data_IF_872850549999
#
_entry.id   IF_872850549999
#
_cell.length_a   1.000
_cell.length_b   1.000
_cell.length_c   1.000
_cell.angle_alpha   90.00
_cell.angle_beta   90.00
_cell.angle_gamma   90.00
#
_symmetry.space_group_name_H-M   'P 1'
#
loop_
_entity.id
_entity.type
_entity.pdbx_description
1 polymer ?
#
# COMPACT_ATOMS: atom_id res chain seq x y z
N UNK A 1 -6.07 -22.60 10.60
CA UNK A 1 -6.90 -21.64 9.68
C UNK A 1 -6.69 -22.30 7.98
N UNK A 2 -7.62 -22.93 7.54
CA UNK A 2 -8.14 -23.07 6.26
C UNK A 2 -7.46 -21.84 5.43
N UNK A 3 -7.62 -21.90 4.12
CA UNK A 3 -7.37 -21.21 3.42
C UNK A 3 -8.40 -19.84 3.01
N UNK A 4 -9.86 -20.64 2.95
CA UNK A 4 -11.06 -20.22 2.95
C UNK A 4 -11.21 -19.18 3.81
N UNK A 5 -11.04 -19.53 4.95
CA UNK A 5 -11.29 -18.54 6.26
C UNK A 5 -10.41 -17.47 6.52
N UNK A 6 -8.74 -17.73 5.84
CA UNK A 6 -7.98 -16.37 5.64
C UNK A 6 -8.10 -15.61 4.62
N UNK A 7 -8.83 -15.72 3.00
CA UNK A 7 -9.58 -15.31 2.09
C UNK A 7 -10.94 -14.38 2.83
N UNK A 8 -11.69 -15.06 3.65
CA UNK A 8 -12.61 -14.58 4.08
C UNK A 8 -12.22 -13.29 4.92
N UNK A 9 -11.45 -13.50 5.90
CA UNK A 9 -10.20 -12.49 6.89
C UNK A 9 -9.76 -11.35 6.02
N UNK A 10 -9.20 -12.17 5.47
CA UNK A 10 -8.31 -10.69 4.21
C UNK A 10 -9.76 -10.01 3.19
N UNK A 11 -10.99 -10.20 3.10
CA UNK A 11 -12.03 -9.65 2.53
C UNK A 11 -12.69 -9.06 3.75
N UNK A 12 -12.63 -9.13 4.59
CA UNK A 12 -13.55 -8.45 5.85
C UNK A 12 -12.53 -6.58 5.68
N UNK A 13 -11.17 -6.75 5.62
CA UNK A 13 -10.48 -5.72 5.78
C UNK A 13 -10.74 -4.35 4.79
N UNK A 14 -11.49 -3.48 5.19
CA UNK A 14 -12.00 -2.54 4.63
C UNK A 14 -11.16 -1.05 4.02
N UNK A 15 -10.44 -1.24 5.10
CA UNK A 15 -9.08 -0.15 4.33
C UNK A 15 -7.97 -0.66 3.99
N UNK A 16 -7.60 -2.08 3.95
CA UNK A 16 -6.30 -2.46 3.59
C UNK A 16 -6.58 -3.40 2.49
N UNK A 17 -5.70 -2.69 1.32
CA UNK A 17 -5.68 -3.69 0.70
C UNK A 17 -4.53 -4.84 0.49
N UNK A 18 -4.81 -6.45 -0.35
CA UNK A 18 -4.42 -6.90 -0.23
C UNK A 18 -4.35 -7.78 -1.69
N UNK A 19 -2.84 -7.73 -2.33
CA UNK A 19 -3.00 -9.00 -3.36
C UNK A 19 -1.70 -9.04 -3.08
N UNK A 20 -1.69 -10.64 -4.06
CA UNK A 20 -0.50 -11.41 -4.43
C UNK A 20 -0.41 -11.38 -5.90
N UNK A 21 1.09 -11.16 -6.29
CA UNK A 21 1.63 -11.27 -7.64
C UNK A 21 2.61 -12.27 -7.63
N UNK A 22 2.54 -13.38 -8.81
CA UNK A 22 3.56 -14.18 -9.26
C UNK A 22 5.02 -13.61 -9.71
N UNK A 23 5.85 -13.61 -8.67
CA UNK A 23 7.11 -13.03 -9.23
C UNK A 23 8.01 -12.82 -10.64
N UNK A 24 7.44 -13.60 -10.99
CA UNK A 24 8.25 -13.75 -12.85
C UNK A 24 7.07 -13.13 -13.52
N UNK A 25 6.09 -13.25 -13.75
CA UNK A 25 5.21 -13.02 -14.86
C UNK A 25 4.16 -11.80 -14.53
N UNK A 26 4.07 -11.02 -12.88
CA UNK A 26 3.61 -9.87 -11.89
C UNK A 26 2.07 -10.20 -12.78
N UNK A 27 1.57 -11.80 -12.72
CA UNK A 27 0.41 -11.52 -12.77
C UNK A 27 -0.59 -11.97 -11.41
N UNK A 28 -2.06 -11.31 -11.07
CA UNK A 28 -2.69 -11.45 -10.09
C UNK A 28 -2.32 -12.96 -9.94
N UNK A 29 -2.32 -13.32 -8.49
CA UNK A 29 -2.83 -14.80 -7.91
C UNK A 29 -4.33 -14.24 -6.78
N UNK A 30 -3.83 -13.43 -6.15
CA UNK A 30 -4.81 -13.17 -5.15
C UNK A 30 -5.43 -11.42 -5.29
N UNK A 31 -6.48 -11.16 -4.85
CA UNK A 31 -6.77 -9.91 -4.23
C UNK A 31 -7.74 -9.84 -3.50
N UNK A 32 -7.85 -9.14 -2.37
CA UNK A 32 -8.84 -8.75 -1.89
C UNK A 32 -10.17 -7.79 -1.97
N UNK A 33 -11.22 -7.62 -1.60
CA UNK A 33 -12.04 -6.57 -1.96
C UNK A 33 -11.90 -5.00 -1.96
N UNK A 34 -10.96 -4.91 -1.05
CA UNK A 34 -10.71 -3.00 -1.43
C UNK A 34 -9.78 -3.26 -2.53
N UNK A 35 -8.91 -4.10 -2.89
CA UNK A 35 -8.26 -3.93 -4.33
C UNK A 35 -8.94 -4.10 -5.05
N UNK A 36 -10.01 -4.83 -5.35
CA UNK A 36 -11.34 -4.75 -6.58
C UNK A 36 -11.46 -3.69 -7.08
N UNK A 37 -12.32 -2.94 -5.70
CA UNK A 37 -12.93 -1.65 -5.50
C UNK A 37 -12.21 -0.43 -6.15
N UNK A 38 -10.82 -0.67 -5.53
CA UNK A 38 -9.47 0.55 -6.51
C UNK A 38 -9.34 -0.13 -7.71
N UNK A 39 -9.83 -1.16 -8.36
CA UNK A 39 -9.25 -1.31 -9.71
C UNK A 39 -10.02 -0.71 -10.64
N UNK A 40 -10.87 -0.17 -10.46
CA UNK A 40 -11.94 0.43 -11.34
C UNK A 40 -12.47 -0.58 -12.45
N UNK A 41 -12.69 -1.70 -11.70
CA UNK A 41 -13.10 -2.98 -12.43
C UNK A 41 -12.49 -3.67 -12.84
N UNK A 42 -10.76 -3.52 -12.87
CA UNK A 42 -9.91 -3.73 -13.90
C UNK A 42 -9.28 -5.26 -13.74
N UNK A 43 -9.57 -5.39 -11.95
CA UNK A 43 -8.81 -6.43 -11.14
C UNK A 43 -9.39 -8.01 -11.48
N UNK A 44 -8.71 -8.45 -12.13
CA UNK A 44 -8.61 -10.05 -12.32
C UNK A 44 -7.32 -11.26 -12.37
N UNK A 45 -8.07 -12.35 -11.54
CA UNK A 45 -7.07 -13.00 -11.46
C UNK A 45 -6.17 -13.25 -13.18
N UNK A 46 -5.11 -13.58 -12.71
CA UNK A 46 -4.08 -13.94 -14.04
C UNK A 46 -3.94 -12.48 -15.07
N UNK A 47 -4.07 -11.43 -14.67
CA UNK A 47 -4.00 -10.68 -15.43
C UNK A 47 -2.92 -9.47 -14.71
N UNK A 48 -1.82 -9.01 -15.40
CA UNK A 48 -0.53 -8.62 -14.90
C UNK A 48 -0.98 -7.38 -14.11
N UNK A 49 -0.40 -6.84 -13.07
CA UNK A 49 -0.42 -5.95 -11.90
C UNK A 49 -0.54 -4.44 -12.70
N UNK A 50 0.48 -4.19 -13.19
CA UNK A 50 0.62 -2.92 -14.44
C UNK A 50 -0.61 -2.93 -15.37
N UNK A 51 -1.08 -4.21 -15.49
CA UNK A 51 -2.67 -3.41 -16.14
C UNK A 51 -3.32 -3.29 -15.43
N UNK A 52 -4.15 -3.77 -14.17
CA UNK A 52 -4.57 -3.13 -13.08
C UNK A 52 -4.53 -1.58 -13.02
N UNK A 53 -3.13 -1.59 -12.23
CA UNK A 53 -2.91 -0.46 -11.83
C UNK A 53 -1.61 0.29 -12.25
N UNK A 54 -1.42 0.71 -13.61
CA UNK A 54 -0.47 1.40 -13.97
C UNK A 54 0.03 2.16 -13.74
N UNK A 55 -1.05 3.34 -12.70
CA UNK A 55 -0.67 4.48 -11.96
C UNK A 55 0.36 4.28 -10.87
N UNK A 56 0.19 2.98 -10.51
CA UNK A 56 0.96 2.86 -9.07
C UNK A 56 2.69 2.15 -9.13
N UNK A 57 3.16 2.12 -10.82
CA UNK A 57 4.12 1.48 -11.34
C UNK A 57 5.47 2.57 -10.62
N UNK A 58 4.76 3.79 -10.77
CA UNK A 58 5.89 4.99 -10.45
C UNK A 58 6.96 4.93 -8.98
N UNK A 59 6.19 3.96 -7.90
CA UNK A 59 6.39 3.12 -6.57
C UNK A 59 6.14 2.43 -6.84
N UNK A 60 6.65 1.08 -7.35
CA UNK A 60 6.36 -0.60 -7.93
C UNK A 60 6.85 -0.71 -6.24
N UNK A 61 6.29 -1.75 -5.50
CA UNK A 61 6.75 -2.45 -4.49
C UNK A 61 7.69 -3.74 -4.88
N UNK A 62 7.56 -3.72 -5.96
CA UNK A 62 8.34 -5.10 -6.07
C UNK A 62 9.62 -4.71 -6.78
N UNK A 63 10.04 -3.78 -7.58
CA UNK A 63 10.99 -2.68 -7.35
C UNK A 63 11.48 -2.46 -6.21
N UNK A 64 11.06 -1.63 -5.47
CA UNK A 64 11.44 -1.27 -3.86
C UNK A 64 11.87 -2.38 -3.25
N UNK A 65 10.87 -3.74 -3.81
CA UNK A 65 11.71 -4.57 -2.48
C UNK A 65 12.87 -5.48 -3.02
N UNK A 66 13.82 -5.44 -4.20
CA UNK A 66 15.25 -5.74 -4.89
C UNK A 66 15.04 -7.53 -4.51
N UNK A 67 16.40 -7.18 -3.77
CA UNK A 67 16.35 -8.98 -3.64
C UNK A 67 16.70 -9.14 -1.80
N UNK A 68 15.50 -8.50 -1.41
CA UNK A 68 15.17 -8.76 0.38
C UNK A 68 13.67 -9.25 0.21
N UNK A 69 13.50 -10.28 1.09
CA UNK A 69 12.51 -10.80 1.87
C UNK A 69 11.26 -10.24 1.64
N UNK A 70 11.36 -8.79 2.54
CA UNK A 70 10.19 -7.95 2.92
C UNK A 70 10.81 -6.49 2.89
N UNK A 71 9.81 -5.98 2.33
CA UNK A 71 10.64 -4.20 2.47
C UNK A 71 8.77 -3.29 2.95
N UNK A 72 9.20 -2.52 3.68
CA UNK A 72 8.16 -1.40 4.31
C UNK A 72 8.44 0.33 3.63
N UNK A 73 7.50 0.59 2.72
CA UNK A 73 7.89 1.86 2.66
C UNK A 73 6.17 3.04 2.32
N UNK A 74 6.59 4.27 2.90
CA UNK A 74 5.38 4.98 2.67
C UNK A 74 5.68 6.06 1.59
N UNK A 75 4.03 6.04 0.99
CA UNK A 75 4.46 6.90 -0.28
C UNK A 75 2.70 7.12 -1.12
N UNK A 76 3.00 8.12 -1.50
CA UNK A 76 1.33 8.28 -2.17
C UNK A 76 0.76 7.60 -2.78
N UNK A 77 -0.70 7.09 -2.51
CA UNK A 77 -1.41 6.13 -3.72
C UNK A 77 -2.74 7.03 -4.50
N UNK A 78 -2.04 7.24 -5.95
CA UNK A 78 -2.74 8.31 -6.66
C UNK A 78 -4.55 7.82 -6.97
N UNK A 79 -4.46 6.22 -6.48
CA UNK A 79 -5.86 5.93 -6.78
C UNK A 79 -6.67 6.23 -5.72
N UNK A 80 -6.02 6.04 -4.16
CA UNK A 80 -6.73 5.97 -2.89
C UNK A 80 -6.88 7.47 -2.77
N UNK A 81 -5.66 8.46 -3.30
CA UNK A 81 -5.97 9.61 -3.29
C UNK A 81 -5.21 10.31 -1.69
N UNK A 82 -4.16 8.89 -0.93
CA UNK A 82 -3.90 9.39 0.64
C UNK A 82 -2.44 8.89 0.45
N UNK A 83 -1.94 9.14 1.36
CA UNK A 83 -0.40 8.05 2.23
C UNK A 83 -0.85 7.09 2.63
N UNK A 84 -0.17 5.81 2.28
CA UNK A 84 -0.14 4.64 2.46
C UNK A 84 0.80 4.16 2.89
N UNK A 85 0.88 3.16 3.61
CA UNK A 85 2.32 2.16 4.36
C UNK A 85 1.78 1.07 3.78
N UNK A 86 3.04 0.63 2.85
CA UNK A 86 3.06 -0.01 1.34
C UNK A 86 3.82 -1.36 2.18
N UNK A 87 3.71 -2.37 2.27
CA UNK A 87 4.36 -3.81 2.47
C UNK A 87 4.44 -4.74 1.36
N UNK A 88 5.86 -5.37 0.98
CA UNK A 88 6.01 -6.10 0.41
C UNK A 88 6.54 -7.35 0.88
N UNK A 89 6.47 -8.69 0.65
CA UNK A 89 7.12 -9.88 1.77
C UNK A 89 7.09 -10.81 0.27
N UNK A 90 7.70 -11.67 0.07
CA UNK A 90 8.29 -12.66 -0.70
C UNK A 90 8.00 -14.04 -0.38
N UNK A 91 7.18 -15.06 -0.85
CA UNK A 91 5.80 -16.10 -0.27
C UNK A 91 6.06 -16.84 -1.44
N UNK A 92 6.33 -18.03 -0.87
CA UNK A 92 5.44 -19.61 -1.84
C UNK A 92 3.74 -19.70 -1.76
N UNK A 93 3.33 -19.32 -3.01
CA UNK A 93 2.51 -19.41 -3.03
C UNK A 93 1.87 -20.92 -3.30
N UNK A 94 0.63 -21.23 -2.68
CA UNK A 94 0.28 -22.27 -2.35
C UNK A 94 1.75 -23.59 -2.25
N UNK A 95 2.50 -22.91 -1.38
CA UNK A 95 3.94 -23.43 -1.22
C UNK A 95 4.67 -24.08 -2.21
N UNK A 96 4.22 -23.44 -3.52
CA UNK A 96 5.17 -23.60 -4.98
C UNK A 96 5.43 -22.72 -5.55
N UNK A 97 4.98 -22.04 -6.12
CA UNK A 97 4.95 -20.59 -6.65
C UNK A 97 5.44 -19.49 -5.62
N UNK A 98 6.59 -19.05 -6.58
CA UNK A 98 7.42 -17.82 -5.72
C UNK A 98 6.49 -16.63 -6.25
N UNK A 99 5.75 -15.82 -5.33
CA UNK A 99 5.43 -14.70 -5.29
C UNK A 99 5.85 -13.83 -4.54
N UNK A 100 4.31 -12.37 -4.57
CA UNK A 100 4.97 -11.72 -3.53
C UNK A 100 3.68 -11.35 -2.97
N UNK A 101 3.35 -10.98 -1.20
CA UNK A 101 1.95 -10.24 -1.00
C UNK A 101 2.30 -9.19 -1.20
N UNK A 102 1.65 -8.26 -1.09
CA UNK A 102 1.63 -6.80 -1.07
C UNK A 102 0.56 -6.38 -0.72
N UNK A 103 0.53 -5.77 0.55
CA UNK A 103 -0.31 -4.81 1.48
C UNK A 103 -0.33 -3.29 1.24
N UNK A 104 -1.48 -2.53 1.33
CA UNK A 104 -1.62 -1.33 1.25
C UNK A 104 -2.75 -0.68 2.52
N UNK A 105 -1.96 0.17 2.94
CA UNK A 105 -3.19 0.52 4.04
C UNK A 105 -3.10 2.27 4.41
N UNK A 106 -4.19 2.92 4.90
CA UNK A 106 -3.75 4.58 5.30
C UNK A 106 -2.58 4.34 6.14
N UNK A 107 -1.56 5.50 5.91
CA UNK A 107 -0.90 5.55 6.57
C UNK A 107 -1.14 6.49 7.88
N UNK A 108 -0.63 6.00 9.12
CA UNK A 108 -1.43 6.77 10.48
C UNK A 108 -0.48 6.73 11.15
N UNK A 109 -0.39 8.10 11.94
CA UNK A 109 0.28 8.50 12.58
C UNK A 109 0.41 7.92 14.03
N UNK A 110 1.45 7.70 14.48
CA UNK A 110 1.62 7.23 15.93
C UNK A 110 1.44 8.42 16.92
N UNK A 111 0.97 8.16 17.99
CA UNK A 111 0.91 9.38 19.17
C UNK A 111 1.90 10.56 19.18
N UNK A 112 3.34 9.83 18.96
CA UNK A 112 4.71 11.14 19.16
C UNK A 112 4.55 11.75 17.96
N UNK A 113 4.27 11.08 16.72
CA UNK A 113 4.34 11.94 15.71
C UNK A 113 2.82 12.62 15.55
N UNK A 114 1.87 12.43 15.85
CA UNK A 114 0.50 13.41 15.80
C UNK A 114 0.86 14.45 16.63
N UNK A 115 1.22 14.33 18.18
CA UNK A 115 1.63 15.49 18.77
C UNK A 115 2.91 16.33 18.40
N UNK A 116 3.77 15.66 16.91
CA UNK A 116 5.07 16.63 17.11
C UNK A 116 4.11 17.88 15.72
N UNK A 117 3.09 16.78 14.66
CA UNK A 117 2.33 17.81 14.04
C UNK A 117 1.75 18.86 14.74
N UNK A 118 1.21 18.47 15.99
CA UNK A 118 0.30 19.55 16.60
C UNK A 118 0.65 20.54 16.71
N UNK A 119 2.26 20.26 17.39
CA UNK A 119 2.81 21.48 17.96
C UNK A 119 3.51 22.33 17.07
N UNK A 120 3.82 21.54 15.57
CA UNK A 120 4.08 22.24 14.31
C UNK A 120 2.99 23.15 14.16
N UNK A 121 2.15 22.74 14.34
CA UNK A 121 0.60 23.88 13.94
C UNK A 121 0.37 24.81 14.75
N UNK A 122 0.37 24.72 15.98
CA UNK A 122 0.48 25.66 17.21
C UNK A 122 1.23 26.78 17.01
N UNK A 123 2.89 26.08 16.40
CA UNK A 123 3.68 26.99 16.28
C UNK A 123 3.53 27.87 15.02
N UNK A 124 2.81 27.43 13.50
CA UNK A 124 2.50 28.27 12.92
C UNK A 124 1.19 29.48 13.14
N UNK A 125 0.18 28.92 13.86
CA UNK A 125 -1.13 29.32 14.45
C UNK A 125 -0.44 30.92 15.13
N UNK A 126 0.54 30.85 15.90
CA UNK A 126 1.01 32.15 17.15
C UNK A 126 2.08 32.99 16.19
N UNK A 127 3.02 32.02 15.48
CA UNK A 127 3.78 32.75 14.52
C UNK A 127 3.66 33.32 12.85
N UNK A 128 1.99 32.91 12.50
CA UNK A 128 1.71 32.50 10.91
C UNK A 128 2.48 33.52 10.18
N UNK A 129 2.28 34.67 10.15
CA UNK A 129 2.17 35.96 9.47
C UNK A 129 4.10 36.17 9.36
N UNK A 130 4.87 36.01 10.50
CA UNK A 130 6.08 36.53 10.17
C UNK A 130 7.11 34.73 9.64
N UNK A 131 6.28 33.68 9.88
CA UNK A 131 6.89 32.44 9.07
C UNK A 131 6.63 32.43 7.65
N UNK A 132 5.86 32.88 7.29
CA UNK A 132 4.87 33.11 5.67
C UNK A 132 6.21 34.05 5.05
N UNK A 133 6.20 35.63 5.96
CA UNK A 133 7.38 36.35 5.39
C UNK A 133 8.57 36.11 5.21
N UNK A 134 9.14 34.72 6.21
CA UNK A 134 10.64 34.28 6.09
C UNK A 134 10.94 33.58 5.05
N UNK A 135 9.33 32.34 4.93
CA UNK A 135 9.71 31.44 4.15
C UNK A 135 9.24 31.60 2.58
N UNK A 136 8.89 32.85 2.26
CA UNK A 136 8.90 33.33 1.08
C UNK A 136 9.69 34.41 0.78
#
# INVERSE_FOLDING_TARGET
MTAENLMNLLDSLTETSVYVIEEESHRLLYFNERCRNTGRGRAALGIRCDEVWPELCANCPLKMLGDRVSNHMVCYDPLLKLTVDVTAHRINWEGRVPAVVITAAPHRLNFEEEQGFQKIRQMYASSLVTVFDECI
#
